data_IF_735953767815
#
_entry.id   IF_735953767815
#
_cell.length_a   1.000
_cell.length_b   1.000
_cell.length_c   1.000
_cell.angle_alpha   90.00
_cell.angle_beta   90.00
_cell.angle_gamma   90.00
#
_symmetry.space_group_name_H-M   'P 1'
#
loop_
_entity.id
_entity.type
_entity.pdbx_description
1 polymer ?
#
# COMPACT_ATOMS: atom_id res chain seq x y z
N UNK A 1 6.90 -6.98 -37.58
CA UNK A 1 7.34 -5.63 -36.88
C UNK A 1 7.47 -6.26 -35.22
N UNK A 2 7.62 -6.32 -33.91
CA UNK A 2 7.10 -6.19 -33.13
C UNK A 2 7.24 -5.04 -32.55
N UNK A 3 5.32 -5.21 -31.80
CA UNK A 3 4.80 -4.34 -30.75
C UNK A 3 5.74 -4.25 -29.70
N UNK A 4 6.71 -3.23 -28.78
CA UNK A 4 7.61 -3.41 -28.12
C UNK A 4 6.61 -3.76 -26.63
N UNK A 5 6.77 -4.36 -26.12
CA UNK A 5 6.16 -4.70 -24.68
C UNK A 5 5.57 -3.65 -23.93
N UNK A 6 6.56 -2.59 -23.78
CA UNK A 6 5.85 -1.50 -23.22
C UNK A 6 4.70 -0.35 -24.12
N UNK A 7 4.71 -0.59 -25.09
CA UNK A 7 3.79 -0.17 -26.10
C UNK A 7 2.40 -0.40 -25.78
N UNK A 8 2.38 -2.18 -26.13
CA UNK A 8 1.47 -2.86 -25.52
C UNK A 8 0.64 -2.37 -23.99
N UNK A 9 1.60 -2.57 -23.07
CA UNK A 9 1.43 -1.95 -21.58
C UNK A 9 0.49 -0.96 -21.52
N UNK A 10 1.11 -0.05 -22.10
CA UNK A 10 0.64 1.82 -21.99
C UNK A 10 -0.64 1.37 -22.99
N UNK A 11 -0.34 0.45 -23.50
CA UNK A 11 -2.36 0.57 -24.07
C UNK A 11 -2.91 -0.44 -23.60
N UNK A 12 -3.06 -1.12 -22.57
CA UNK A 12 -3.70 -1.97 -22.01
C UNK A 12 -4.21 -1.29 -20.62
N UNK A 13 -3.46 -0.04 -20.14
CA UNK A 13 -3.35 0.43 -19.06
C UNK A 13 -4.40 1.62 -19.49
N UNK A 14 -4.25 2.03 -21.03
CA UNK A 14 -5.73 2.94 -20.95
C UNK A 14 -6.42 2.59 -21.15
N UNK A 15 -6.75 1.66 -22.14
CA UNK A 15 -8.07 0.62 -22.37
C UNK A 15 -8.53 0.28 -20.89
N UNK A 16 -7.90 -0.17 -19.82
CA UNK A 16 -8.60 -0.30 -18.49
C UNK A 16 -9.26 0.95 -18.39
N UNK A 17 -8.69 1.74 -17.94
CA UNK A 17 -9.11 2.99 -17.37
C UNK A 17 -10.26 3.91 -18.21
N UNK A 18 -10.51 4.02 -19.52
CA UNK A 18 -11.23 3.80 -20.30
C UNK A 18 -12.66 2.78 -20.26
N UNK A 19 -12.32 1.38 -19.69
CA UNK A 19 -13.49 0.22 -19.28
C UNK A 19 -13.61 0.81 -17.81
N UNK A 20 -13.21 1.06 -17.16
CA UNK A 20 -13.10 1.62 -15.55
C UNK A 20 -14.88 3.14 -15.76
N UNK A 21 -14.48 4.09 -16.54
CA UNK A 21 -14.92 5.51 -16.80
C UNK A 21 -16.60 5.28 -17.65
N UNK A 22 -16.17 4.09 -18.53
CA UNK A 22 -17.44 4.13 -19.24
C UNK A 22 -18.74 2.87 -17.92
N UNK A 23 -18.02 1.86 -17.21
CA UNK A 23 -18.60 1.51 -16.36
C UNK A 23 -19.25 2.18 -15.19
N UNK A 24 -18.44 3.44 -14.70
CA UNK A 24 -19.34 4.32 -13.86
C UNK A 24 -20.39 4.76 -14.42
N UNK A 25 -19.93 5.54 -15.63
CA UNK A 25 -21.05 6.09 -16.57
C UNK A 25 -22.62 5.42 -16.54
N UNK A 26 -22.27 4.17 -17.14
CA UNK A 26 -23.35 2.80 -17.82
C UNK A 26 -23.67 1.92 -17.11
N UNK A 27 -22.67 1.56 -16.26
CA UNK A 27 -22.78 0.15 -15.46
C UNK A 27 -22.53 -1.13 -16.38
N UNK A 28 -22.40 -0.81 -17.46
CA UNK A 28 -21.74 -2.02 -18.42
C UNK A 28 -20.75 -1.43 -19.17
N UNK A 29 -20.12 -2.19 -19.86
CA UNK A 29 -18.81 -1.76 -20.40
C UNK A 29 -19.44 -2.76 -22.31
N UNK A 30 -19.71 -2.00 -22.82
CA UNK A 30 -19.87 -2.17 -24.56
C UNK A 30 -18.68 -2.18 -25.16
N UNK A 31 -18.47 -3.60 -26.24
CA UNK A 31 -17.22 -2.93 -26.91
C UNK A 31 -17.33 -2.16 -28.19
N UNK A 32 -18.68 -1.67 -29.24
CA UNK A 32 -18.55 -0.65 -29.79
C UNK A 32 -18.41 0.87 -29.08
N UNK A 33 -19.21 0.59 -28.08
CA UNK A 33 -18.92 2.00 -27.08
C UNK A 33 -17.37 2.71 -26.93
N UNK A 34 -16.80 1.54 -26.75
CA UNK A 34 -15.10 1.75 -25.86
C UNK A 34 -14.30 1.50 -26.56
N UNK A 35 -14.55 1.10 -28.17
CA UNK A 35 -14.20 0.93 -29.90
C UNK A 35 -13.92 2.76 -29.82
N UNK A 36 -15.13 3.72 -30.08
CA UNK A 36 -15.34 4.95 -30.18
C UNK A 36 -14.38 5.76 -29.89
N UNK A 37 -14.56 5.23 -28.10
CA UNK A 37 -13.89 6.00 -27.12
C UNK A 37 -12.35 5.98 -26.97
N UNK A 38 -11.60 4.47 -27.31
CA UNK A 38 -10.44 4.77 -27.46
C UNK A 38 -9.79 5.11 -28.80
N UNK A 39 -10.16 5.45 -30.16
CA UNK A 39 -10.23 5.24 -31.41
C UNK A 39 -9.39 3.75 -32.02
N UNK A 40 -10.20 2.74 -31.81
CA UNK A 40 -9.66 1.98 -32.18
C UNK A 40 -10.64 0.78 -32.97
N UNK A 41 -10.05 -0.01 -33.86
CA UNK A 41 -11.53 -1.21 -34.25
C UNK A 41 -11.87 -2.04 -33.26
N UNK A 42 -13.21 -2.14 -33.04
CA UNK A 42 -13.99 -3.45 -32.10
C UNK A 42 -12.88 -4.55 -31.96
N UNK A 43 -12.20 -5.14 -32.61
CA UNK A 43 -11.79 -6.11 -33.39
C UNK A 43 -10.47 -6.07 -31.95
N UNK A 44 -10.16 -5.22 -32.30
CA UNK A 44 -8.76 -4.75 -31.37
C UNK A 44 -8.76 -4.65 -30.10
N UNK A 45 -10.01 -4.06 -29.29
CA UNK A 45 -10.17 -3.72 -28.22
C UNK A 45 -10.65 -4.72 -27.65
N UNK A 46 -11.38 -5.94 -28.57
CA UNK A 46 -11.79 -7.19 -27.98
C UNK A 46 -10.81 -8.61 -27.30
N UNK A 47 -9.75 -7.84 -28.28
CA UNK A 47 -8.53 -8.30 -27.48
C UNK A 47 -8.33 -8.38 -26.79
N UNK A 48 -7.72 -7.05 -25.69
CA UNK A 48 -7.20 -6.40 -24.69
C UNK A 48 -8.51 -6.04 -23.91
N UNK A 49 -10.02 -6.51 -24.17
CA UNK A 49 -10.51 -6.65 -23.22
C UNK A 49 -10.86 -8.47 -22.33
N UNK A 50 -10.58 -9.21 -23.60
CA UNK A 50 -10.29 -10.99 -23.41
C UNK A 50 -8.81 -11.26 -22.35
N UNK A 51 -8.05 -9.71 -22.65
CA UNK A 51 -6.97 -9.96 -21.67
C UNK A 51 -6.73 -9.37 -20.15
N UNK A 52 -7.78 -8.20 -20.25
CA UNK A 52 -8.55 -7.87 -18.85
C UNK A 52 -8.99 -8.91 -17.75
N UNK A 53 -10.29 -9.56 -19.11
CA UNK A 53 -11.03 -10.88 -18.28
C UNK A 53 -9.98 -12.00 -18.01
N UNK A 54 -8.90 -12.39 -18.79
CA UNK A 54 -8.23 -13.03 -18.30
C UNK A 54 -7.50 -12.47 -16.78
N UNK A 55 -7.26 -11.37 -16.30
CA UNK A 55 -6.58 -11.14 -15.26
C UNK A 55 -7.54 -10.71 -14.04
N UNK A 56 -8.83 -11.60 -14.67
CA UNK A 56 -10.13 -11.12 -13.80
C UNK A 56 -10.70 -10.08 -13.40
N UNK A 57 -10.31 -8.88 -13.76
CA UNK A 57 -10.47 -7.08 -13.89
C UNK A 57 -12.15 -7.02 -14.72
N UNK A 58 -12.52 -8.28 -15.64
CA UNK A 58 -13.87 -8.25 -16.73
C UNK A 58 -14.31 -9.27 -16.31
N UNK A 59 -15.81 -9.14 -16.17
CA UNK A 59 -16.58 -10.44 -16.81
C UNK A 59 -17.20 -10.22 -17.65
N UNK A 60 -17.45 -11.49 -18.78
CA UNK A 60 -18.27 -11.18 -20.17
C UNK A 60 -19.59 -11.85 -20.31
N UNK A 61 -20.09 -11.12 -20.19
CA UNK A 61 -21.85 -11.25 -20.16
C UNK A 61 -22.67 -11.46 -21.30
N UNK A 62 -22.12 -11.80 -22.39
CA UNK A 62 -22.86 -11.59 -23.45
C UNK A 62 -22.96 -10.92 -24.33
N UNK A 63 -22.86 -11.00 -26.07
CA UNK A 63 -22.90 -9.84 -26.88
C UNK A 63 -22.42 -8.46 -26.80
N UNK A 64 -21.35 -9.09 -26.78
CA UNK A 64 -20.17 -7.41 -26.25
C UNK A 64 -19.93 -6.89 -25.70
N UNK A 65 -20.26 -7.49 -24.33
CA UNK A 65 -20.93 -6.45 -22.81
C UNK A 65 -19.91 -7.63 -21.89
N UNK A 66 -19.44 -6.42 -21.26
CA UNK A 66 -18.14 -6.64 -20.06
C UNK A 66 -19.06 -6.41 -18.82
N UNK A 67 -18.47 -6.52 -17.62
CA UNK A 67 -19.11 -6.27 -16.65
C UNK A 67 -17.49 -6.00 -15.93
N UNK A 68 -17.37 -5.08 -14.81
CA UNK A 68 -16.35 -4.63 -14.25
C UNK A 68 -16.60 -5.81 -12.57
N UNK A 69 -15.53 -6.39 -12.36
CA UNK A 69 -14.98 -7.15 -11.11
C UNK A 69 -14.92 -5.64 -9.79
N UNK A 70 -16.10 -5.39 -9.54
CA UNK A 70 -15.71 -4.12 -8.15
C UNK A 70 -15.14 -4.49 -7.04
N UNK A 71 -15.16 -5.84 -6.55
CA UNK A 71 -14.27 -6.45 -5.81
C UNK A 71 -13.10 -6.42 -5.80
N UNK A 72 -12.85 -6.77 -7.10
CA UNK A 72 -11.31 -6.87 -7.76
C UNK A 72 -10.70 -5.56 -7.64
N UNK A 73 -10.97 -4.07 -8.03
CA UNK A 73 -11.23 -3.27 -8.39
C UNK A 73 -11.17 -2.63 -6.68
N UNK A 74 -11.64 -2.54 -5.94
CA UNK A 74 -11.86 -2.49 -4.73
C UNK A 74 -10.35 -2.80 -3.66
N UNK A 75 -10.17 -4.12 -3.85
CA UNK A 75 -9.03 -4.80 -3.55
C UNK A 75 -7.84 -3.50 -3.86
N UNK A 76 -7.63 -3.73 -4.88
CA UNK A 76 -6.76 -2.81 -5.47
C UNK A 76 -6.64 -1.36 -5.22
N UNK A 77 -7.20 -0.55 -5.18
CA UNK A 77 -7.37 0.23 -4.85
C UNK A 77 -7.50 0.99 -3.20
N UNK A 78 -8.14 -0.41 -2.64
CA UNK A 78 -7.91 -0.15 -0.65
C UNK A 78 -6.29 0.00 -0.76
N UNK A 79 -5.66 -1.05 -1.21
CA UNK A 79 -4.50 -1.05 -0.97
C UNK A 79 -3.57 -0.31 -1.92
N UNK A 80 -4.03 0.67 -2.99
CA UNK A 80 -3.27 2.12 -3.38
C UNK A 80 -3.73 3.07 -2.26
N UNK A 81 -4.52 3.31 -1.28
CA UNK A 81 -4.53 3.93 -0.59
C UNK A 81 -2.93 4.33 0.15
N UNK A 82 -1.97 3.64 0.13
CA UNK A 82 -0.74 3.97 0.47
C UNK A 82 0.30 4.81 0.06
N UNK A 83 -0.38 4.95 -1.54
CA UNK A 83 0.30 6.43 -2.82
C UNK A 83 -1.14 6.86 -3.63
N UNK A 84 -1.06 7.82 -3.20
CA UNK A 84 -1.91 8.64 -4.57
C UNK A 84 -1.27 8.67 -5.92
N UNK A 85 -1.88 7.63 -6.83
CA UNK A 85 -1.86 7.43 -8.00
C UNK A 85 -3.48 8.13 -9.09
N UNK A 86 -2.42 8.84 -10.33
CA UNK A 86 -3.96 9.01 -10.50
C UNK A 86 -4.54 8.69 -11.58
N UNK A 87 -4.33 7.16 -11.75
CA UNK A 87 -4.40 5.64 -13.10
C UNK A 87 -4.28 4.55 -12.41
N UNK A 88 -5.02 3.55 -11.93
CA UNK A 88 -5.12 2.23 -11.81
C UNK A 88 -4.47 1.58 -13.06
N UNK A 89 -3.03 1.40 -13.15
CA UNK A 89 -2.32 0.66 -13.65
C UNK A 89 -2.07 -1.28 -13.99
N UNK A 90 -2.25 -1.71 -15.18
CA UNK A 90 -2.82 -3.45 -15.02
C UNK A 90 -1.28 -4.04 -14.20
N UNK A 91 -0.50 -3.63 -14.09
CA UNK A 91 0.45 -4.14 -12.70
C UNK A 91 -0.11 -4.03 -11.27
N UNK A 92 -0.86 -3.23 -11.53
CA UNK A 92 -1.59 -3.30 -9.93
C UNK A 92 -2.37 -4.47 -9.50
N UNK A 93 -3.27 -5.30 -10.41
CA UNK A 93 -3.48 -6.01 -10.35
C UNK A 93 -2.63 -7.64 -10.65
N UNK A 94 -1.84 -7.41 -10.41
CA UNK A 94 -0.47 -8.58 -10.65
C UNK A 94 0.12 -8.98 -9.33
N UNK A 95 -0.21 -9.38 -8.69
CA UNK A 95 1.02 -10.03 -7.15
C UNK A 95 -0.10 -9.99 -6.06
N UNK A 96 -1.67 -9.97 -5.80
CA UNK A 96 -2.26 -9.73 -4.57
C UNK A 96 -2.74 -11.04 -4.58
N UNK A 97 -2.65 -11.81 -5.34
CA UNK A 97 -3.77 -13.41 -5.51
C UNK A 97 -2.37 -14.55 -5.71
N UNK A 98 -0.89 -14.16 -5.86
CA UNK A 98 -0.39 -15.06 -5.76
C UNK A 98 -0.22 -16.33 -5.07
N UNK A 99 -0.35 -15.69 -3.71
CA UNK A 99 -0.31 -16.90 -2.83
C UNK A 99 -1.72 -18.10 -3.38
N UNK A 100 -2.68 -17.28 -3.35
CA UNK A 100 -4.50 -18.27 -3.75
C UNK A 100 -4.19 -18.85 -5.83
N UNK A 101 -3.28 -17.89 -6.19
CA UNK A 101 -3.21 -18.64 -7.65
C UNK A 101 -1.60 -19.56 -7.41
N UNK A 102 -0.73 -20.12 -6.59
CA UNK A 102 0.13 -20.53 -6.48
C UNK A 102 -0.47 -22.25 -5.81
N UNK A 103 -1.37 -22.10 -4.70
CA UNK A 103 -2.40 -23.52 -4.87
C UNK A 103 -2.96 -23.83 -5.82
N UNK A 104 -3.00 -23.08 -6.71
CA UNK A 104 -3.60 -23.51 -8.17
C UNK A 104 -2.58 -23.42 -9.07
N UNK A 105 -2.32 -25.14 -9.01
CA UNK A 105 -0.79 -25.34 -9.58
C UNK A 105 -0.58 -25.25 -11.21
N UNK A 106 -1.54 -24.33 -11.84
CA UNK A 106 -1.99 -23.59 -13.12
C UNK A 106 -2.22 -22.24 -13.19
N UNK A 107 -1.07 -21.13 -13.08
CA UNK A 107 -1.25 -19.98 -13.69
C UNK A 107 -1.82 -20.62 -15.26
N UNK A 108 -3.31 -20.14 -15.02
CA UNK A 108 -3.20 -20.55 -16.67
C UNK A 108 -2.47 -20.30 -17.72
N UNK A 109 -2.15 -21.10 -19.14
CA UNK A 109 -1.81 -20.70 -19.77
C UNK A 109 -1.70 -19.37 -20.32
N UNK A 110 -2.65 -18.97 -20.31
CA UNK A 110 -3.48 -17.57 -20.85
C UNK A 110 -2.95 -15.99 -19.64
N UNK A 111 -2.73 -16.69 -18.59
CA UNK A 111 -1.84 -15.53 -17.24
C UNK A 111 -0.46 -15.29 -18.15
N UNK A 112 -0.03 -16.78 -17.93
CA UNK A 112 1.30 -16.60 -18.38
C UNK A 112 1.66 -16.07 -20.02
N UNK A 113 0.82 -16.21 -20.79
CA UNK A 113 1.03 -15.83 -22.45
C UNK A 113 0.83 -14.07 -22.43
N UNK A 114 0.02 -13.72 -21.22
CA UNK A 114 -0.12 -12.37 -20.63
C UNK A 114 0.50 -11.45 -20.20
N UNK A 115 1.55 -12.22 -19.65
CA UNK A 115 2.24 -11.52 -18.90
C UNK A 115 3.90 -11.65 -19.32
N UNK A 116 4.21 -12.39 -20.29
CA UNK A 116 4.82 -12.70 -21.57
C UNK A 116 4.98 -11.35 -22.48
N UNK A 117 3.48 -10.72 -23.13
CA UNK A 117 3.24 -10.09 -23.68
C UNK A 117 3.24 -8.56 -23.09
N UNK A 118 3.35 -9.02 -21.92
CA UNK A 118 3.46 -7.77 -21.06
C UNK A 118 4.54 -6.95 -20.49
N UNK A 119 6.33 -7.52 -21.33
CA UNK A 119 7.27 -7.74 -21.21
C UNK A 119 7.56 -7.72 -19.23
N UNK A 120 6.54 -8.65 -19.02
CA UNK A 120 7.02 -8.68 -17.45
C UNK A 120 8.02 -9.41 -17.11
N UNK A 121 9.26 -9.50 -16.44
CA UNK A 121 10.48 -10.17 -16.04
C UNK A 121 9.53 -11.42 -15.21
N UNK A 122 9.65 -12.68 -16.00
CA UNK A 122 10.00 -13.60 -15.33
C UNK A 122 10.25 -13.98 -13.78
N UNK A 123 9.79 -13.23 -12.87
CA UNK A 123 9.42 -13.16 -11.70
C UNK A 123 9.77 -14.71 -11.15
N UNK A 124 11.08 -15.58 -11.22
CA UNK A 124 11.07 -16.72 -10.85
C UNK A 124 11.10 -16.66 -9.09
N UNK A 125 10.41 -16.76 -8.64
CA UNK A 125 9.89 -16.45 -6.88
C UNK A 125 11.24 -16.59 -6.13
N UNK A 126 11.83 -18.48 -6.86
CA UNK A 126 12.77 -18.99 -6.11
C UNK A 126 14.02 -18.30 -6.49
N UNK A 127 14.06 -18.43 -8.08
CA UNK A 127 15.62 -17.92 -7.89
C UNK A 127 15.62 -16.26 -7.52
N UNK A 128 14.65 -15.41 -7.31
CA UNK A 128 14.52 -13.96 -6.45
C UNK A 128 14.39 -14.42 -4.88
N UNK A 129 13.77 -15.11 -4.51
CA UNK A 129 14.06 -15.33 -3.00
C UNK A 129 15.37 -15.91 -2.35
N UNK A 130 16.06 -17.02 -3.50
CA UNK A 130 17.43 -18.03 -3.05
C UNK A 130 18.38 -16.54 -3.15
N UNK A 131 18.56 -15.70 -4.10
CA UNK A 131 18.95 -14.81 -4.27
C UNK A 131 19.40 -14.19 -3.25
N UNK A 132 17.88 -13.52 -2.49
CA UNK A 132 18.01 -12.41 -1.66
C UNK A 132 18.32 -12.70 -0.48
N UNK A 133 17.94 -14.41 -0.39
CA UNK A 133 18.77 -14.79 1.00
C UNK A 133 20.13 -15.35 1.30
N UNK A 134 20.62 -15.05 -0.13
CA UNK A 134 22.04 -15.28 -0.03
C UNK A 134 22.94 -13.65 0.16
N UNK A 135 21.90 -13.30 -0.17
CA UNK A 135 22.97 -11.69 -0.48
C UNK A 135 23.01 -11.31 1.11
N UNK A 136 24.00 -10.85 1.04
CA UNK A 136 24.75 -9.94 2.31
C UNK A 136 24.85 -8.78 2.61
N UNK A 137 24.32 -7.98 3.84
CA UNK A 137 24.10 -6.74 3.79
C UNK A 137 25.23 -5.34 3.43
N UNK A 138 26.32 -6.25 3.67
CA UNK A 138 27.77 -6.13 3.04
C UNK A 138 28.04 -5.83 1.66
N UNK A 139 27.41 -6.12 1.16
CA UNK A 139 27.17 -6.33 -0.77
C UNK A 139 26.67 -5.51 -0.95
N UNK A 140 26.05 -5.08 -0.45
CA UNK A 140 24.60 -3.60 -0.92
C UNK A 140 25.47 -2.26 -0.44
N UNK A 141 25.10 -1.32 -0.90
CA UNK A 141 25.11 0.16 -1.30
C UNK A 141 24.79 1.19 0.29
N UNK A 142 23.74 -0.16 1.12
CA UNK A 142 22.91 0.47 2.01
C UNK A 142 23.45 -0.09 3.92
N UNK A 143 24.59 -0.22 3.95
CA UNK A 143 25.15 -0.40 4.86
C UNK A 143 24.89 0.33 5.98
N UNK A 144 24.63 1.42 5.67
CA UNK A 144 24.00 2.29 6.69
C UNK A 144 23.05 2.57 7.45
N UNK A 145 21.89 1.73 6.85
CA UNK A 145 20.68 1.48 6.75
C UNK A 145 19.89 0.42 6.90
N UNK A 146 20.43 -0.69 7.10
CA UNK A 146 20.75 -2.18 6.90
C UNK A 146 21.22 -2.77 8.31
N UNK A 147 20.01 -3.73 9.18
CA UNK A 147 20.98 -4.30 10.24
C UNK A 147 21.09 -5.60 9.87
N UNK A 148 22.07 -6.38 10.67
CA UNK A 148 22.00 -8.30 10.43
C UNK A 148 22.93 -8.45 9.15
N UNK A 149 23.01 -9.74 8.74
CA UNK A 149 24.59 -10.56 8.32
C UNK A 149 23.34 -10.21 6.67
N UNK A 150 22.41 -10.74 6.83
CA UNK A 150 21.60 -10.66 5.40
C UNK A 150 20.16 -10.37 5.11
N UNK A 151 20.39 -9.79 3.92
CA UNK A 151 18.81 -9.07 2.99
C UNK A 151 17.54 -10.00 3.71
N UNK A 152 17.21 -11.42 3.82
CA UNK A 152 16.37 -12.42 4.79
C UNK A 152 17.03 -12.84 5.61
N UNK A 153 16.49 -12.84 6.54
CA UNK A 153 17.22 -13.87 7.70
C UNK A 153 16.39 -15.00 7.89
N UNK A 154 16.75 -15.96 7.27
CA UNK A 154 15.82 -17.33 7.27
C UNK A 154 15.34 -17.85 8.72
N UNK A 155 14.58 -18.45 8.98
CA UNK A 155 14.05 -19.19 10.52
C UNK A 155 14.16 -17.84 11.49
N UNK A 156 13.93 -16.78 11.22
CA UNK A 156 13.77 -15.26 12.40
C UNK A 156 12.84 -15.95 13.05
N UNK A 157 11.71 -16.43 12.55
CA UNK A 157 10.20 -17.04 13.65
C UNK A 157 10.91 -18.19 13.63
N UNK A 158 11.01 -18.26 15.34
CA UNK A 158 10.89 -19.14 16.18
C UNK A 158 9.85 -19.78 17.03
N UNK A 159 8.86 -21.02 17.16
CA UNK A 159 8.33 -20.81 18.20
C UNK A 159 8.33 -20.67 19.65
N UNK A 160 8.32 -19.62 19.86
CA UNK A 160 8.68 -18.96 21.34
C UNK A 160 7.48 -19.24 22.08
N UNK A 161 7.70 -19.74 23.60
CA UNK A 161 6.86 -19.88 24.45
C UNK A 161 6.68 -18.69 25.21
N UNK A 162 4.90 -18.30 25.25
CA UNK A 162 4.46 -17.43 26.21
C UNK A 162 4.25 -17.40 27.45
N UNK A 163 4.88 -17.06 28.46
CA UNK A 163 4.31 -17.73 30.16
C UNK A 163 4.93 -16.38 30.82
N UNK A 164 3.47 -15.85 31.56
CA UNK A 164 3.47 -14.98 32.08
C UNK A 164 3.74 -13.31 31.37
N UNK A 165 3.28 -13.21 30.20
CA UNK A 165 3.75 -11.80 29.22
C UNK A 165 2.69 -11.35 28.37
N UNK A 166 2.97 -9.83 28.85
CA UNK A 166 2.73 -8.92 27.85
C UNK A 166 2.70 -8.74 26.57
N UNK A 167 1.99 -8.66 25.48
CA UNK A 167 3.06 -8.71 24.02
C UNK A 167 1.89 -7.27 23.42
N UNK A 168 2.16 -6.23 23.41
CA UNK A 168 1.58 -5.30 22.70
C UNK A 168 1.91 -4.85 21.47
N UNK A 169 0.58 -4.26 20.76
CA UNK A 169 0.73 -3.86 19.62
C UNK A 169 -0.44 -2.91 19.05
N UNK A 170 -0.70 -2.03 17.86
CA UNK A 170 -1.47 -1.51 17.51
C UNK A 170 -1.55 -1.14 16.27
N UNK A 171 -2.62 -0.73 15.37
CA UNK A 171 -3.06 -0.52 14.46
C UNK A 171 -3.46 0.24 14.02
N UNK A 172 -3.54 0.95 12.64
CA UNK A 172 -4.33 2.23 12.29
C UNK A 172 -4.90 1.78 10.90
N UNK A 173 -5.85 2.58 10.31
CA UNK A 173 -7.37 2.40 9.06
C UNK A 173 -7.94 3.82 9.44
N UNK A 174 -7.80 3.81 8.01
CA UNK A 174 -8.88 5.33 7.35
C UNK A 174 -9.69 4.73 6.33
N UNK A 175 -10.94 5.34 5.95
CA UNK A 175 -11.93 4.68 5.56
C UNK A 175 -12.12 6.60 4.39
N UNK A 176 -11.41 7.09 3.33
CA UNK A 176 -11.73 8.02 2.38
C UNK A 176 -13.12 7.96 1.75
N UNK A 177 -14.29 8.54 1.67
CA UNK A 177 -15.37 8.58 0.65
C UNK A 177 -15.77 9.76 0.71
N UNK A 178 -16.19 9.93 -0.69
CA UNK A 178 -16.13 10.80 -1.70
C UNK A 178 -17.94 11.52 -1.99
N UNK A 179 -18.35 12.10 -1.31
CA UNK A 179 -19.80 12.20 -1.82
C UNK A 179 -20.40 13.51 -2.10
N UNK A 180 -21.14 13.45 -3.18
CA UNK A 180 -21.90 14.50 -4.00
C UNK A 180 -23.16 15.46 -3.32
N UNK A 181 -23.03 16.51 -2.92
CA UNK A 181 -23.87 17.09 -2.28
C UNK A 181 -24.80 18.27 -3.08
N UNK A 182 -25.53 17.76 -3.72
CA UNK A 182 -26.20 18.78 -4.82
C UNK A 182 -25.17 18.79 -6.05
N UNK A 183 -25.49 19.22 -7.44
CA UNK A 183 -24.71 19.18 -8.36
C UNK A 183 -23.96 20.13 -8.38
N UNK A 184 -23.31 20.76 -6.98
CA UNK A 184 -22.79 21.96 -6.84
C UNK A 184 -21.24 21.97 -5.79
N UNK A 185 -21.30 20.43 -5.09
CA UNK A 185 -20.64 20.83 -3.89
C UNK A 185 -20.31 18.99 -3.84
N UNK A 186 -18.97 19.09 -3.23
CA UNK A 186 -18.20 17.46 -2.71
C UNK A 186 -18.04 17.81 -1.42
N UNK A 187 -18.32 16.59 -0.45
CA UNK A 187 -18.22 16.38 0.86
C UNK A 187 -17.37 15.56 0.62
N UNK A 188 -16.30 15.11 1.53
CA UNK A 188 -15.21 14.36 1.35
C UNK A 188 -15.21 13.99 3.07
N UNK A 189 -15.58 12.51 3.61
CA UNK A 189 -15.72 12.18 4.89
C UNK A 189 -14.93 11.20 4.76
N UNK A 190 -13.96 11.03 6.49
CA UNK A 190 -12.69 10.46 6.29
C UNK A 190 -13.33 10.00 7.52
N UNK A 191 -13.03 8.73 7.89
CA UNK A 191 -13.39 8.12 9.18
C UNK A 191 -11.81 7.92 9.84
N UNK A 192 -11.26 7.52 10.05
CA UNK A 192 -10.42 7.37 11.54
C UNK A 192 -10.61 6.31 12.36
N UNK A 193 -10.07 5.23 12.63
CA UNK A 193 -9.91 4.20 13.56
C UNK A 193 -7.98 3.90 14.05
N UNK A 194 -7.75 4.05 15.57
CA UNK A 194 -6.82 3.10 15.63
C UNK A 194 -7.69 2.57 17.01
N UNK A 195 -6.51 1.29 16.90
CA UNK A 195 -6.59 0.36 17.67
C UNK A 195 -5.37 0.01 18.81
N UNK A 196 -5.47 -0.90 20.14
CA UNK A 196 -4.15 -1.37 20.50
C UNK A 196 -4.79 -1.97 21.31
N UNK A 197 -3.84 -3.61 21.55
CA UNK A 197 -4.11 -4.42 22.07
C UNK A 197 -2.81 -4.75 22.71
N UNK A 198 -2.86 -4.90 24.14
CA UNK A 198 -2.02 -5.33 25.27
C UNK A 198 -2.48 -7.09 25.65
N UNK A 199 -1.93 -7.65 24.80
CA UNK A 199 -2.30 -9.19 24.96
C UNK A 199 -1.39 -10.00 26.21
N UNK A 200 -2.29 -10.54 27.36
CA UNK A 200 -1.36 -11.61 28.69
C UNK A 200 -1.42 -12.96 27.98
N UNK A 201 -0.67 -13.56 28.31
CA UNK A 201 -0.16 -14.55 27.86
C UNK A 201 0.43 -15.46 29.17
N UNK A 202 -0.38 -16.69 29.56
CA UNK A 202 -0.03 -17.63 30.06
C UNK A 202 0.27 -19.36 29.95
N UNK A 203 1.34 -19.84 30.01
CA UNK A 203 1.09 -20.98 29.07
C UNK A 203 0.86 -20.88 27.87
N UNK A 204 1.01 -20.15 26.86
CA UNK A 204 0.62 -19.93 25.38
C UNK A 204 -0.53 -19.98 25.22
N UNK A 205 -1.20 -19.64 26.07
CA UNK A 205 -3.02 -19.25 26.04
C UNK A 205 -3.33 -17.81 26.27
N UNK A 206 -3.84 -16.97 25.29
CA UNK A 206 -4.24 -15.51 25.62
C UNK A 206 -5.95 -15.37 26.88
N UNK A 207 -4.84 -15.27 28.15
CA UNK A 207 -5.99 -15.14 29.18
C UNK A 207 -6.55 -13.18 29.10
N UNK A 208 -7.82 -13.68 28.78
CA UNK A 208 -8.23 -12.29 27.98
C UNK A 208 -9.31 -11.37 29.08
N UNK A 209 -8.93 -11.89 30.77
CA UNK A 209 -9.34 -11.41 31.73
C UNK A 209 -7.97 -10.49 32.21
N UNK A 210 -7.18 -10.34 31.41
CA UNK A 210 -5.65 -9.75 31.93
C UNK A 210 -5.14 -8.88 31.07
N UNK A 211 -5.84 -9.32 29.87
CA UNK A 211 -5.67 -8.33 28.70
C UNK A 211 -6.97 -7.28 28.29
N UNK A 212 -5.43 -6.25 27.99
CA UNK A 212 -6.28 -4.68 27.12
C UNK A 212 -6.47 -4.43 26.16
N UNK A 213 -7.90 -3.71 25.43
CA UNK A 213 -7.82 -3.02 24.14
C UNK A 213 -8.18 -1.89 24.37
N UNK A 214 -7.77 -1.13 23.61
CA UNK A 214 -8.25 0.48 23.55
C UNK A 214 -8.49 0.72 21.98
N UNK A 215 -9.17 1.55 22.09
CA UNK A 215 -9.63 2.06 20.64
C UNK A 215 -10.24 3.78 20.43
N UNK A 216 -9.69 4.29 19.31
CA UNK A 216 -10.26 5.44 19.14
C UNK A 216 -10.51 5.31 17.64
N UNK A 217 -11.63 6.10 17.05
CA UNK A 217 -12.55 6.57 18.62
C UNK A 217 -13.08 5.29 19.11
N UNK A 218 -13.99 5.54 20.42
CA UNK A 218 -14.63 4.87 21.20
C UNK A 218 -16.02 5.11 20.41
N UNK A 219 -16.45 3.73 19.94
CA UNK A 219 -17.38 3.26 19.46
C UNK A 219 -18.94 2.92 20.61
N UNK A 220 -19.65 4.48 21.00
CA UNK A 220 -20.70 4.37 22.05
C UNK A 220 -21.74 4.07 20.74
N UNK A 221 -22.97 2.72 21.32
CA UNK A 221 -24.25 3.05 21.11
C UNK A 221 -25.20 4.25 20.63
N UNK A 222 -25.11 4.99 19.69
CA UNK A 222 -26.09 5.94 19.47
C UNK A 222 -27.53 5.92 20.33
N UNK A 223 -27.72 6.98 21.24
CA UNK A 223 -29.08 6.54 21.86
C UNK A 223 -29.57 7.83 21.58
N UNK A 224 -29.74 8.49 20.57
CA UNK A 224 -29.92 9.83 19.99
C UNK A 224 -30.35 11.16 20.44
N UNK A 225 -29.46 11.13 21.76
CA UNK A 225 -29.30 12.29 22.19
C UNK A 225 -27.82 13.07 22.98
N UNK A 226 -26.98 12.10 22.75
CA UNK A 226 -25.61 12.25 23.51
C UNK A 226 -24.63 12.63 22.17
N UNK A 227 -23.27 13.30 22.52
CA UNK A 227 -23.32 14.39 22.11
C UNK A 227 -21.81 14.65 21.23
N UNK A 228 -22.22 15.62 20.04
CA UNK A 228 -21.18 16.17 19.64
C UNK A 228 -20.38 17.08 20.39
N UNK A 229 -19.21 17.00 20.52
CA UNK A 229 -18.47 17.66 21.07
C UNK A 229 -18.22 18.75 20.68
N UNK A 230 -18.69 20.54 20.84
CA UNK A 230 -17.97 21.81 19.86
C UNK A 230 -16.62 21.33 19.60
N UNK A 231 -15.85 21.41 19.03
CA UNK A 231 -14.27 21.46 18.92
C UNK A 231 -13.62 19.90 18.37
N UNK A 232 -14.29 19.41 18.20
CA UNK A 232 -13.88 18.30 17.04
C UNK A 232 -13.40 18.67 15.75
N UNK A 233 -12.32 18.60 15.46
CA UNK A 233 -11.34 19.34 14.44
C UNK A 233 -12.07 18.81 13.20
N UNK A 234 -13.29 19.56 12.34
CA UNK A 234 -13.39 19.66 10.85
C UNK A 234 -12.55 20.11 10.64
N UNK A 235 -11.74 19.66 9.77
CA UNK A 235 -10.50 20.01 8.94
C UNK A 235 -11.56 20.46 7.89
N UNK A 236 -11.43 21.60 7.11
CA UNK A 236 -11.85 21.76 6.01
C UNK A 236 -10.86 22.72 5.12
N UNK A 237 -10.92 21.84 4.38
CA UNK A 237 -9.31 22.61 3.40
C UNK A 237 -10.23 22.69 1.63
N UNK A 238 -9.80 24.60 1.29
CA UNK A 238 -10.39 24.58 0.23
C UNK A 238 -9.38 24.65 -0.69
N UNK A 239 -9.46 24.51 -2.01
CA UNK A 239 -8.36 24.15 -3.29
C UNK A 239 -9.15 24.78 -4.55
N UNK A 240 -8.22 25.45 -5.51
CA UNK A 240 -8.72 25.78 -6.91
C UNK A 240 -8.72 24.93 -7.86
N UNK A 241 -8.00 23.59 -7.18
CA UNK A 241 -8.03 22.61 -8.46
C UNK A 241 -8.77 20.93 -7.69
N UNK A 242 -9.84 20.85 -8.25
CA UNK A 242 -10.55 19.64 -8.24
C UNK A 242 -9.75 18.11 -7.96
N UNK A 243 -8.47 18.42 -8.50
CA UNK A 243 -8.18 16.62 -8.70
C UNK A 243 -6.94 16.86 -7.62
N UNK A 244 -6.48 18.13 -7.39
CA UNK A 244 -5.23 18.11 -6.42
C UNK A 244 -5.80 18.04 -4.55
N UNK A 245 -7.29 18.39 -4.64
CA UNK A 245 -8.19 17.84 -3.66
C UNK A 245 -7.85 16.43 -3.22
N UNK A 246 -8.04 15.75 -4.23
CA UNK A 246 -8.37 14.14 -3.73
C UNK A 246 -7.08 13.68 -3.41
N UNK A 247 -5.63 13.91 -4.23
CA UNK A 247 -4.02 13.67 -3.32
C UNK A 247 -4.43 14.32 -2.42
N UNK A 248 -4.52 16.24 -2.12
CA UNK A 248 -4.32 16.29 -0.88
C UNK A 248 -5.27 15.67 0.26
N UNK A 249 -6.30 15.22 0.08
CA UNK A 249 -7.16 14.43 1.16
C UNK A 249 -6.53 13.07 1.64
N UNK A 250 -6.33 12.37 0.80
CA UNK A 250 -6.19 11.37 1.17
C UNK A 250 -4.55 11.38 1.77
N UNK A 251 -3.28 12.20 1.59
CA UNK A 251 -2.34 12.78 2.47
C UNK A 251 -2.74 12.99 3.82
N UNK A 252 -3.87 14.08 3.52
CA UNK A 252 -4.21 14.41 5.19
C UNK A 252 -4.52 12.94 5.93
N UNK A 253 -5.71 12.65 5.10
CA UNK A 253 -6.55 11.89 5.95
C UNK A 253 -5.17 10.65 6.21
N UNK A 254 -3.78 9.99 5.99
CA UNK A 254 -3.22 9.31 6.39
C UNK A 254 -1.83 9.98 7.24
N UNK A 255 -1.72 11.37 7.37
CA UNK A 255 -1.53 12.23 8.80
C UNK A 255 -1.97 12.43 9.57
N UNK A 256 -3.34 11.94 9.43
CA UNK A 256 -4.87 12.01 10.59
C UNK A 256 -5.11 10.75 11.25
N UNK A 257 -4.42 9.86 10.38
CA UNK A 257 -4.77 8.20 10.93
C UNK A 257 -3.48 7.98 12.02
N UNK A 258 -1.73 8.57 11.28
CA UNK A 258 -0.94 8.08 12.02
C UNK A 258 -0.63 9.33 13.09
N UNK A 259 -1.14 10.34 13.10
CA UNK A 259 -1.51 11.51 14.34
C UNK A 259 -2.27 10.50 15.50
N UNK A 260 -3.55 10.09 15.31
CA UNK A 260 -3.95 9.10 16.23
C UNK A 260 -3.52 8.20 16.59
N UNK A 261 -2.76 7.14 15.64
CA UNK A 261 -1.89 6.01 15.79
C UNK A 261 -0.80 6.54 16.79
N UNK A 262 -0.41 7.33 16.62
CA UNK A 262 1.09 7.77 17.99
C UNK A 262 0.71 8.39 19.19
N UNK A 263 -1.16 8.93 19.15
CA UNK A 263 -1.60 9.35 20.68
C UNK A 263 -2.12 8.39 21.22
N UNK A 264 -2.34 7.00 20.36
CA UNK A 264 -2.78 5.83 21.19
C UNK A 264 -1.35 5.17 21.78
N UNK A 265 -0.25 5.44 21.13
CA UNK A 265 0.81 4.56 20.90
C UNK A 265 1.50 5.20 22.27
N UNK A 266 1.23 6.46 22.66
CA UNK A 266 1.97 7.56 23.44
C UNK A 266 1.24 7.38 24.93
N UNK A 267 -0.25 6.92 24.61
CA UNK A 267 -1.05 6.54 26.06
C UNK A 267 -0.98 5.67 26.47
N UNK A 268 -0.18 4.04 25.23
CA UNK A 268 -0.24 2.77 26.05
C UNK A 268 1.04 2.76 26.58
N UNK A 269 1.89 3.50 25.81
CA UNK A 269 3.88 3.69 26.98
C UNK A 269 3.26 4.64 27.98
N UNK A 270 2.80 5.33 28.58
CA UNK A 270 2.81 6.53 29.34
C UNK A 270 2.04 5.50 30.74
N UNK A 271 1.08 4.71 30.20
CA UNK A 271 0.33 3.77 30.97
C UNK A 271 0.49 2.22 31.62
N UNK A 272 1.06 1.69 30.51
CA UNK A 272 1.37 0.46 30.40
C UNK A 272 3.18 0.13 29.93
N UNK A 273 3.67 1.06 29.89
CA UNK A 273 5.24 0.52 28.87
C UNK A 273 5.83 -0.28 30.12
N UNK A 274 5.61 -0.24 31.10
CA UNK A 274 6.60 -1.07 32.21
C UNK A 274 5.92 -3.07 32.20
N UNK A 275 5.06 -3.05 31.58
CA UNK A 275 4.62 -4.19 31.16
C UNK A 275 5.20 -5.73 30.42
N UNK A 276 5.52 -4.46 29.30
CA UNK A 276 5.94 -5.10 28.18
C UNK A 276 7.59 -4.58 27.61
N UNK A 277 7.27 -5.25 26.64
CA UNK A 277 9.41 -4.55 25.70
C UNK A 277 9.57 -4.76 24.94
N UNK A 278 8.58 -4.77 23.84
CA UNK A 278 8.34 -4.48 22.25
C UNK A 278 7.00 -3.77 22.16
N UNK A 279 6.91 -3.18 21.37
CA UNK A 279 5.55 -2.36 20.89
C UNK A 279 5.33 -2.50 19.54
N UNK A 280 4.36 -3.43 19.01
CA UNK A 280 4.91 -3.55 17.78
C UNK A 280 3.73 -2.47 16.55
N UNK A 281 4.16 -1.53 16.08
CA UNK A 281 2.81 -0.86 15.50
C UNK A 281 2.89 -1.26 13.92
N UNK A 282 1.80 -1.21 13.46
CA UNK A 282 1.30 -2.05 12.25
C UNK A 282 1.49 -0.05 11.58
N UNK A 283 2.57 -0.76 10.41
CA UNK A 283 2.85 0.25 9.55
C UNK A 283 4.41 0.72 9.73
N UNK A 284 5.03 1.81 8.99
CA UNK A 284 6.27 2.32 9.32
C UNK A 284 6.15 3.05 10.75
N UNK A 285 7.36 3.11 11.31
CA UNK A 285 7.49 3.62 12.64
C UNK A 285 7.74 5.11 12.17
N UNK A 286 8.00 5.66 10.99
CA UNK A 286 8.62 6.85 10.52
C UNK A 286 7.12 7.26 9.47
N UNK A 287 6.60 9.00 9.79
CA UNK A 287 5.80 9.04 8.84
C UNK A 287 6.59 9.56 7.56
N UNK A 288 6.83 8.71 6.32
CA UNK A 288 7.40 8.92 5.32
C UNK A 288 6.48 9.46 3.98
N UNK A 289 6.81 10.23 2.64
CA UNK A 289 6.17 9.98 1.36
C UNK A 289 5.46 11.27 0.78
N UNK A 290 5.85 12.31 1.56
CA UNK A 290 5.02 13.65 0.57
C UNK A 290 5.94 14.34 0.38
N UNK A 291 5.99 15.32 -1.03
CA UNK A 291 6.37 16.93 -0.70
C UNK A 291 4.95 17.46 -0.80
N UNK A 292 4.47 18.25 -0.27
CA UNK A 292 3.64 18.80 -0.40
C UNK A 292 3.74 20.36 0.03
N UNK A 293 2.94 21.68 -1.03
CA UNK A 293 3.11 23.07 -0.45
C UNK A 293 2.37 23.96 0.44
N UNK A 294 1.00 22.92 0.82
CA UNK A 294 0.03 23.57 1.33
C UNK A 294 0.15 23.64 2.61
N UNK A 295 0.39 25.00 3.16
CA UNK A 295 0.26 25.06 4.74
C UNK A 295 0.07 24.02 5.77
N UNK A 296 -1.33 23.72 5.40
CA UNK A 296 -2.42 22.83 6.39
C UNK A 296 -1.47 21.28 6.40
N UNK A 297 -1.05 20.98 5.19
CA UNK A 297 -0.68 19.93 5.00
C UNK A 297 0.31 19.94 5.78
N UNK A 298 1.73 20.43 5.49
CA UNK A 298 2.73 20.97 6.15
C UNK A 298 2.28 20.97 7.54
N UNK A 299 1.28 21.73 8.48
CA UNK A 299 0.86 21.43 10.10
C UNK A 299 0.55 20.21 10.34
N UNK A 300 0.02 19.49 9.42
CA UNK A 300 -0.32 17.99 9.60
C UNK A 300 0.73 17.02 9.70
N UNK A 301 1.60 17.23 8.93
CA UNK A 301 3.07 16.47 8.86
C UNK A 301 4.06 16.62 10.09
N UNK A 302 4.26 18.00 10.45
CA UNK A 302 5.13 18.56 11.56
C UNK A 302 4.42 18.09 12.80
N UNK A 303 2.98 18.05 12.90
CA UNK A 303 2.67 17.55 14.09
C UNK A 303 2.29 16.14 14.22
N UNK A 304 2.46 15.33 13.10
CA UNK A 304 2.84 14.21 12.87
C UNK A 304 4.58 13.51 13.09
N UNK A 305 5.14 14.77 12.45
CA UNK A 305 6.65 14.27 13.41
C UNK A 305 6.96 14.41 14.96
N UNK A 306 6.13 15.79 15.58
CA UNK A 306 6.12 15.92 16.84
C UNK A 306 5.84 14.56 17.75
N UNK A 307 4.89 14.23 17.55
CA UNK A 307 4.10 12.96 17.78
C UNK A 307 5.33 11.87 17.81
N UNK A 308 5.59 11.50 16.64
CA UNK A 308 6.70 10.15 16.10
C UNK A 308 7.84 10.52 17.50
N UNK A 309 8.72 11.67 17.48
CA UNK A 309 9.66 11.84 18.28
C UNK A 309 9.24 11.43 20.07
N UNK A 310 7.83 12.48 20.23
CA UNK A 310 7.61 11.88 21.41
C UNK A 310 7.04 10.55 21.93
N UNK A 311 6.77 9.70 20.43
CA UNK A 311 6.29 8.13 21.25
C UNK A 311 7.65 7.57 21.24
N UNK A 312 9.15 7.86 20.25
CA UNK A 312 9.94 7.18 20.58
C UNK A 312 10.98 7.78 21.99
N UNK A 313 10.41 9.02 22.22
CA UNK A 313 10.95 9.26 23.72
C UNK A 313 10.08 8.77 24.96
N UNK A 314 8.71 8.52 25.21
CA UNK A 314 8.06 7.71 25.77
C UNK A 314 8.24 6.02 25.91
N UNK A 315 8.90 5.58 24.37
CA UNK A 315 9.48 4.06 24.40
C UNK A 315 10.56 4.36 25.07
N UNK A 316 11.60 5.52 24.95
CA UNK A 316 12.88 5.28 25.57
C UNK A 316 12.67 5.34 26.80
N UNK A 317 11.94 6.21 27.58
CA UNK A 317 11.36 6.41 28.75
C UNK A 317 11.04 5.06 29.81
N UNK A 318 10.62 4.09 29.08
CA UNK A 318 9.86 2.81 29.49
C UNK A 318 10.63 1.89 29.31
N UNK A 319 11.87 1.78 28.58
CA UNK A 319 12.86 1.10 28.44
C UNK A 319 12.00 -0.41 26.84
N UNK A 320 11.16 0.69 26.39
CA UNK A 320 10.28 -0.44 25.01
C UNK A 320 11.15 -0.34 23.80
N UNK A 321 10.94 -1.10 23.43
CA UNK A 321 11.56 -1.12 21.61
C UNK A 321 10.38 -0.68 20.55
N UNK A 322 10.00 -0.03 20.17
CA UNK A 322 9.26 0.35 19.05
C UNK A 322 9.59 -0.57 17.52
N UNK A 323 8.70 -0.88 17.24
CA UNK A 323 8.93 -1.86 15.73
C UNK A 323 7.73 -1.91 15.10
N UNK A 324 7.89 -0.83 13.79
CA UNK A 324 7.35 -1.22 12.76
C UNK A 324 7.21 -2.79 11.80
N UNK A 325 6.02 -2.73 12.09
CA UNK A 325 5.40 -4.05 11.37
C UNK A 325 4.77 -4.20 9.83
N UNK A 326 5.54 -3.98 8.38
CA UNK A 326 4.81 -3.76 7.64
C UNK A 326 4.77 -5.58 6.75
N UNK A 327 3.53 -5.37 6.54
CA UNK A 327 2.77 -6.85 6.05
C UNK A 327 3.33 -7.64 4.50
N UNK A 328 3.33 -6.05 3.77
CA UNK A 328 4.20 -6.39 2.16
C UNK A 328 4.98 -5.12 2.35
N UNK A 329 5.66 -5.13 1.98
CA UNK A 329 7.06 -4.16 1.94
C UNK A 329 6.97 -3.54 0.30
N UNK A 330 6.34 -3.00 1.00
CA UNK A 330 6.12 -1.67 -0.70
C UNK A 330 7.22 -0.44 -0.03
N UNK A 331 7.81 -1.12 0.95
CA UNK A 331 9.07 0.14 1.10
C UNK A 331 10.16 0.09 -0.27
N UNK A 332 9.63 1.51 -0.73
CA UNK A 332 10.64 1.95 -2.13
C UNK A 332 11.92 1.67 -1.98
N UNK A 333 12.74 1.74 -0.53
CA UNK A 333 13.97 1.76 0.09
C UNK A 333 14.52 0.34 -0.47
N UNK A 334 13.14 -0.81 -0.33
CA UNK A 334 13.25 -2.28 0.26
C UNK A 334 13.49 -2.75 -1.95
N UNK A 335 12.76 -1.97 -2.17
CA UNK A 335 12.57 -2.33 -3.85
C UNK A 335 13.97 -1.68 -4.73
N UNK A 336 14.31 -0.65 -3.86
CA UNK A 336 15.49 0.06 -4.78
C UNK A 336 16.60 -0.72 -4.35
N UNK A 337 16.81 -1.32 -3.37
CA UNK A 337 18.04 -2.15 -3.11
C UNK A 337 17.75 -3.67 -3.27
N UNK A 338 16.53 -4.31 -3.70
CA UNK A 338 16.07 -5.58 -4.97
C UNK A 338 17.01 -5.00 -6.12
N UNK A 339 16.33 -3.88 -6.39
CA UNK A 339 16.16 -3.60 -8.13
C UNK A 339 18.14 -3.23 -8.51
N UNK A 340 19.04 -2.88 -7.49
CA UNK A 340 19.93 -2.57 -7.40
C UNK A 340 20.90 -4.20 -7.71
N UNK A 341 20.15 -5.46 -6.74
CA UNK A 341 20.77 -6.37 -6.78
C UNK A 341 20.84 -7.30 -8.26
N UNK A 342 19.67 -7.23 -8.30
CA UNK A 342 18.87 -7.94 -10.11
C UNK A 342 19.46 -6.65 -11.27
N UNK A 343 19.88 -5.86 -11.25
CA UNK A 343 20.18 -4.94 -12.28
C UNK A 343 21.84 -4.96 -12.74
N UNK A 344 22.47 -5.44 -11.45
CA UNK A 344 23.93 -6.01 -11.89
C UNK A 344 24.26 -6.87 -13.01
N UNK A 345 23.09 -7.18 -13.72
CA UNK A 345 23.17 -8.63 -14.63
C UNK A 345 23.43 -8.10 -16.22
N UNK A 346 23.17 -6.78 -16.54
CA UNK A 346 23.09 -6.16 -18.01
C UNK A 346 24.27 -5.25 -18.09
N UNK A 347 25.28 -5.47 -17.50
CA UNK A 347 26.45 -4.62 -18.26
C UNK A 347 27.61 -5.50 -17.83
N UNK A 348 27.80 -6.32 -18.20
CA UNK A 348 28.98 -7.24 -18.74
C UNK A 348 29.18 -7.30 -20.17
N UNK A 349 29.59 -5.96 -20.61
CA UNK A 349 30.19 -5.51 -22.00
C UNK A 349 31.31 -4.93 -21.70
N UNK A 350 32.54 -4.86 -21.95
CA UNK A 350 33.71 -4.46 -21.71
C UNK A 350 33.62 -2.83 -21.61
N UNK A 351 34.31 -2.32 -20.89
CA UNK A 351 34.55 -0.99 -20.33
C UNK A 351 35.04 -0.03 -21.81
N UNK A 352 33.76 0.74 -22.61
CA UNK A 352 34.48 1.38 -23.12
C UNK A 352 35.82 2.51 -22.93
N UNK A 353 36.72 2.31 -23.39
CA UNK A 353 38.08 2.99 -23.18
C UNK A 353 37.30 4.88 -23.59
N UNK A 354 36.99 5.32 -22.32
CA UNK A 354 36.86 6.39 -22.83
C UNK A 354 38.86 7.06 -22.87
N UNK A 355 38.74 7.19 -24.27
CA UNK A 355 40.14 7.59 -25.02
C UNK A 355 39.62 9.04 -25.12
N UNK A 356 40.26 10.11 -24.50
CA UNK A 356 40.36 11.49 -24.64
C UNK A 356 41.66 11.82 -23.74
N UNK A 357 42.87 11.58 -24.05
CA UNK A 357 43.78 12.40 -23.89
C UNK A 357 44.30 13.85 -24.80
N UNK A 358 44.64 15.01 -24.33
CA UNK A 358 45.30 16.06 -24.93
C UNK A 358 43.86 16.59 -25.64
N UNK A 359 44.33 18.40 -25.63
CA UNK A 359 45.17 19.19 -24.92
C UNK A 359 45.21 20.19 -25.03
N UNK A 360 45.96 21.41 -24.00
CA UNK A 360 45.33 22.87 -24.17
C UNK A 360 45.83 23.65 -22.78
#
# INVERSE_FOLDING_TARGET
MGRTGSTYRARLTLILNACLEVYTQRGVVDVSSLAEKVDLTERAVKDYLDDLSNLDILTYEGAGRYRVNVERIDDVTSELLFEPKSSILVEDFVGQNVAAQAELITVSDKVRRLLEKLDFPKILGTEVREKLCKTRVEETEYLDHLLGETMVLPKFARDLFLDNVYVCGSASAHKLEHWALFDFSLLSVVALSSGAYLGFFDKNILDQGKSLSRYIPDLHSYRGIEPFEEGEPFFEMSTDFPELLEAGRSIAARYLREIQHYRLGIEILEEHGDKFQVYFKLGSLSPHGFMVYSRELVRLRDRCHELYYKFLESAKKCGVVPVGVVPISMDNFFFKMVRGIFSRRNHTGPPLKSGLQGDG
#
